data_IF_759227964971
#
_entry.id   IF_759227964971
#
_cell.length_a   1.000
_cell.length_b   1.000
_cell.length_c   1.000
_cell.angle_alpha   90.00
_cell.angle_beta   90.00
_cell.angle_gamma   90.00
#
_symmetry.space_group_name_H-M   'P 1'
#
loop_
_entity.id
_entity.type
_entity.pdbx_description
1 polymer ?
#
# COMPACT_ATOMS: atom_id res chain seq x y z
N UNK A 1 14.23 -4.22 15.77
CA UNK A 1 14.88 -3.09 16.05
C UNK A 1 14.01 -2.33 15.03
N UNK A 2 13.59 -1.29 15.30
CA UNK A 2 12.81 0.11 15.35
C UNK A 2 13.52 0.75 13.94
N UNK A 3 13.13 0.39 13.09
CA UNK A 3 13.68 0.96 11.60
C UNK A 3 14.20 2.91 11.45
N UNK A 4 13.39 3.42 12.12
CA UNK A 4 13.43 4.58 12.07
C UNK A 4 14.35 5.07 13.28
N UNK A 5 14.76 4.49 14.38
CA UNK A 5 15.47 4.51 15.41
C UNK A 5 17.43 4.91 14.60
N UNK A 6 17.28 6.23 14.94
CA UNK A 6 18.53 7.02 14.47
C UNK A 6 19.67 7.21 15.18
N UNK A 7 20.41 5.74 15.45
CA UNK A 7 21.20 5.66 16.52
C UNK A 7 22.93 5.65 15.43
N UNK A 8 23.00 5.02 14.63
CA UNK A 8 24.10 5.38 13.77
C UNK A 8 24.93 6.58 13.52
N UNK A 9 26.24 6.54 14.46
CA UNK A 9 27.01 7.92 13.81
C UNK A 9 27.12 7.49 12.06
N UNK A 10 28.18 8.82 11.88
CA UNK A 10 28.61 8.64 9.69
C UNK A 10 29.51 7.79 9.74
N UNK A 11 30.31 7.43 10.59
CA UNK A 11 31.44 6.33 10.10
C UNK A 11 31.12 5.10 9.88
N UNK A 12 30.28 4.65 11.12
CA UNK A 12 29.17 3.11 10.76
C UNK A 12 28.42 3.63 9.99
N UNK A 13 27.43 4.19 9.71
CA UNK A 13 26.66 4.14 8.34
C UNK A 13 27.59 4.32 7.27
N UNK A 14 28.44 5.05 6.78
CA UNK A 14 29.47 5.11 6.07
C UNK A 14 30.26 3.50 5.71
N UNK A 15 30.52 2.72 6.55
CA UNK A 15 30.63 1.36 6.33
C UNK A 15 29.90 0.65 6.24
N UNK A 16 28.25 0.57 6.96
CA UNK A 16 27.21 0.09 6.10
C UNK A 16 26.96 0.01 5.01
N UNK A 17 27.15 1.43 4.54
CA UNK A 17 27.01 1.52 3.53
C UNK A 17 27.56 1.53 2.18
N UNK A 18 28.68 1.02 2.45
CA UNK A 18 29.60 0.99 1.84
C UNK A 18 30.26 1.79 0.99
N UNK A 19 29.96 3.21 1.52
CA UNK A 19 30.78 4.35 0.71
C UNK A 19 31.89 5.66 1.97
N UNK A 20 32.16 6.35 0.94
CA UNK A 20 32.77 6.99 1.74
C UNK A 20 32.22 8.19 2.73
N UNK A 21 32.28 8.73 4.29
CA UNK A 21 31.74 9.92 4.79
C UNK A 21 31.92 11.10 4.16
N UNK A 22 32.54 11.21 3.03
CA UNK A 22 32.34 12.63 2.62
C UNK A 22 31.15 12.42 1.49
N UNK A 23 31.11 11.74 1.08
CA UNK A 23 29.55 11.37 0.00
C UNK A 23 28.35 11.06 0.88
N UNK A 24 28.16 10.97 2.22
CA UNK A 24 27.28 10.64 2.98
C UNK A 24 27.02 12.45 3.13
N UNK A 25 28.16 13.32 3.23
CA UNK A 25 27.73 14.76 3.81
C UNK A 25 27.18 15.58 2.93
N UNK A 26 27.50 14.59 1.07
CA UNK A 26 26.87 15.64 0.21
C UNK A 26 25.73 14.96 0.13
N UNK A 27 25.20 13.92 0.14
CA UNK A 27 23.53 13.58 -0.06
C UNK A 27 22.58 14.03 1.22
N UNK A 28 22.98 14.22 2.26
CA UNK A 28 22.99 15.07 3.35
C UNK A 28 22.76 16.69 2.44
N UNK A 29 23.52 17.03 2.06
CA UNK A 29 23.20 18.31 1.76
C UNK A 29 22.43 18.30 0.12
N UNK A 30 22.69 17.32 -0.39
CA UNK A 30 21.29 17.76 -1.75
C UNK A 30 20.01 17.02 -0.60
N UNK A 31 19.97 16.55 0.20
CA UNK A 31 18.62 16.49 0.90
C UNK A 31 18.02 15.02 0.59
N UNK A 32 19.10 14.03 -0.07
CA UNK A 32 18.79 12.77 -0.45
C UNK A 32 18.39 12.07 0.65
N UNK A 33 19.24 12.37 1.69
CA UNK A 33 18.49 11.61 3.43
C UNK A 33 18.96 12.45 4.09
N UNK A 34 18.08 12.36 5.10
CA UNK A 34 17.76 13.23 6.63
C UNK A 34 18.02 12.92 8.05
N UNK A 35 19.12 13.13 8.39
CA UNK A 35 19.98 12.09 9.45
C UNK A 35 19.43 13.51 10.31
N UNK A 36 19.15 12.75 11.67
CA UNK A 36 18.77 13.81 12.80
C UNK A 36 20.29 13.88 13.24
N UNK A 37 20.41 15.52 13.48
CA UNK A 37 21.72 16.11 14.07
C UNK A 37 21.26 16.33 15.51
N UNK A 38 22.86 15.72 16.00
CA UNK A 38 22.95 15.87 17.58
C UNK A 38 23.36 17.34 18.37
N UNK A 39 23.41 17.21 19.97
CA UNK A 39 23.85 18.98 20.24
C UNK A 39 25.35 18.62 19.57
N UNK A 40 26.04 17.54 19.62
CA UNK A 40 27.61 17.49 19.23
C UNK A 40 27.74 18.58 18.02
N UNK A 41 26.84 18.50 16.57
CA UNK A 41 27.08 18.62 15.77
C UNK A 41 27.49 17.25 14.57
N UNK A 42 27.05 16.31 15.31
CA UNK A 42 27.16 14.64 14.88
C UNK A 42 26.01 14.41 14.11
N UNK A 43 26.04 13.98 12.90
CA UNK A 43 24.76 13.42 12.19
C UNK A 43 24.09 11.50 12.63
N UNK A 44 22.99 11.32 13.04
CA UNK A 44 22.66 10.21 13.33
C UNK A 44 21.74 9.89 12.08
N UNK A 45 22.11 8.33 11.36
CA UNK A 45 21.37 8.10 10.47
C UNK A 45 20.38 7.17 11.35
N UNK A 46 19.65 6.52 10.95
CA UNK A 46 18.35 5.21 11.22
C UNK A 46 18.81 3.56 10.11
N UNK A 47 18.56 2.50 10.35
CA UNK A 47 18.53 1.33 9.49
C UNK A 47 18.22 1.83 8.35
N UNK A 48 16.88 2.81 8.27
CA UNK A 48 16.07 3.22 6.86
C UNK A 48 17.22 4.27 6.19
N UNK A 49 17.64 4.74 6.67
CA UNK A 49 18.19 5.68 5.95
C UNK A 49 19.81 5.05 5.11
N UNK A 50 20.27 3.68 5.95
CA UNK A 50 21.20 3.13 5.51
C UNK A 50 20.75 2.21 4.06
N UNK A 51 20.06 1.75 4.19
CA UNK A 51 19.15 1.29 3.15
C UNK A 51 18.54 2.39 1.51
N UNK A 52 18.30 3.55 1.87
CA UNK A 52 18.20 4.91 0.93
C UNK A 52 19.44 5.23 0.58
N UNK A 53 20.70 4.84 1.32
CA UNK A 53 22.18 5.08 0.54
C UNK A 53 22.39 4.07 -0.22
N UNK A 54 22.36 3.30 0.17
CA UNK A 54 22.20 1.70 -0.63
C UNK A 54 22.19 2.04 -2.07
N UNK A 55 20.29 2.13 -2.01
CA UNK A 55 19.70 2.48 -3.03
C UNK A 55 20.16 3.53 -4.10
N UNK A 56 20.53 4.96 -3.24
CA UNK A 56 21.01 6.11 -3.84
C UNK A 56 22.86 5.64 -4.84
N UNK A 57 23.59 4.99 -4.41
CA UNK A 57 24.23 4.32 -4.96
C UNK A 57 24.40 4.16 -6.09
N UNK A 58 23.47 2.58 -5.69
CA UNK A 58 23.09 1.70 -6.89
C UNK A 58 22.15 2.40 -8.30
N UNK A 59 21.35 3.64 -7.75
CA UNK A 59 21.10 4.25 -9.16
C UNK A 59 21.59 4.83 -9.73
N UNK A 60 22.57 5.82 -8.96
CA UNK A 60 23.42 6.49 -9.15
C UNK A 60 24.45 5.96 -10.30
N UNK A 61 24.96 4.52 -9.92
CA UNK A 61 26.16 3.48 -10.61
C UNK A 61 25.21 3.48 -12.02
N UNK A 62 23.84 3.39 -12.19
CA UNK A 62 23.23 3.06 -13.54
C UNK A 62 22.99 4.28 -14.41
N UNK A 63 23.35 5.23 -13.84
CA UNK A 63 23.60 6.25 -14.57
C UNK A 63 22.56 7.40 -14.42
N UNK A 64 21.50 7.55 -13.43
CA UNK A 64 20.56 8.01 -12.74
C UNK A 64 21.08 9.88 -12.34
N UNK A 65 20.20 10.93 -12.81
CA UNK A 65 21.03 11.92 -11.91
C UNK A 65 20.38 11.65 -10.25
N UNK A 66 20.91 12.72 -9.90
CA UNK A 66 20.95 12.63 -8.28
C UNK A 66 19.60 13.31 -8.27
N UNK A 67 19.24 14.10 -8.86
CA UNK A 67 17.37 15.00 -9.06
C UNK A 67 16.53 14.03 -8.94
N UNK A 68 16.50 13.29 -10.09
CA UNK A 68 16.18 12.12 -10.76
C UNK A 68 15.92 10.77 -9.44
N UNK A 69 16.61 10.69 -9.23
CA UNK A 69 16.90 9.81 -7.80
C UNK A 69 16.20 10.15 -6.60
N UNK A 70 16.40 11.77 -6.21
CA UNK A 70 15.78 12.27 -5.42
C UNK A 70 14.28 12.05 -5.50
N UNK A 71 13.83 12.62 -6.70
CA UNK A 71 12.28 12.63 -6.63
C UNK A 71 11.84 10.62 -6.76
N UNK A 72 12.49 9.96 -7.28
CA UNK A 72 12.22 8.53 -6.87
C UNK A 72 11.75 8.21 -5.59
N UNK A 73 12.86 8.08 -4.90
CA UNK A 73 12.70 8.31 -3.24
C UNK A 73 11.72 9.48 -2.87
N UNK A 74 11.22 10.22 -2.89
CA UNK A 74 10.02 11.51 -2.37
C UNK A 74 8.92 10.07 -3.13
N UNK A 75 8.57 9.76 -4.73
CA UNK A 75 7.60 8.83 -4.50
C UNK A 75 7.57 7.78 -4.25
N UNK A 76 8.46 7.39 -3.99
CA UNK A 76 8.40 5.75 -2.94
C UNK A 76 7.84 6.17 -1.37
N UNK A 77 8.06 7.35 -1.17
CA UNK A 77 7.72 7.89 0.39
C UNK A 77 6.44 7.85 0.45
N UNK A 78 5.59 8.85 -0.52
CA UNK A 78 4.52 9.24 -1.22
C UNK A 78 3.87 7.77 -1.13
N UNK A 79 4.23 6.87 -2.18
CA UNK A 79 3.49 5.89 -2.51
C UNK A 79 2.92 5.22 -0.61
N UNK A 80 4.43 4.30 -0.24
CA UNK A 80 3.92 4.07 1.11
C UNK A 80 3.28 4.79 1.75
N UNK A 81 2.93 6.16 1.93
CA UNK A 81 2.18 7.01 3.14
C UNK A 81 0.67 6.21 2.89
N UNK A 82 0.35 6.25 1.05
CA UNK A 82 -0.55 6.19 0.55
C UNK A 82 -1.23 4.56 1.20
N UNK A 83 -0.52 4.06 1.10
CA UNK A 83 -0.42 2.28 1.15
C UNK A 83 -0.87 2.25 2.68
N UNK A 84 -0.56 3.35 3.75
CA UNK A 84 -0.69 2.65 4.92
C UNK A 84 -2.01 3.61 5.61
N UNK A 85 -2.39 4.64 5.00
CA UNK A 85 -3.26 5.35 4.90
C UNK A 85 -4.55 4.45 4.01
N UNK A 86 -4.33 3.71 3.17
CA UNK A 86 -5.52 2.50 2.47
C UNK A 86 -5.42 1.61 3.68
N UNK A 87 -4.26 0.96 4.04
CA UNK A 87 -4.40 0.03 4.90
C UNK A 87 -5.67 0.26 6.39
N UNK A 88 -5.12 1.38 6.55
CA UNK A 88 -5.73 2.50 8.16
C UNK A 88 -7.39 1.96 7.85
N UNK A 89 -7.63 2.55 6.35
CA UNK A 89 -9.01 3.04 6.01
C UNK A 89 -9.56 1.52 6.04
N UNK A 90 -9.00 0.55 5.46
CA UNK A 90 -9.68 -0.30 5.53
C UNK A 90 -9.72 -1.72 6.56
N UNK A 91 -9.01 -1.19 7.68
CA UNK A 91 -9.13 -1.86 9.21
C UNK A 91 -10.70 -0.58 10.05
N UNK A 92 -10.78 0.46 9.52
CA UNK A 92 -12.36 1.22 9.61
C UNK A 92 -13.44 0.55 9.00
N UNK A 93 -12.81 0.23 7.90
CA UNK A 93 -14.35 -0.11 6.69
C UNK A 93 -14.82 -1.59 7.34
N UNK A 94 -13.89 -2.60 7.49
CA UNK A 94 -14.05 -3.92 8.31
C UNK A 94 -13.30 -4.55 9.69
N UNK A 95 -13.82 -4.77 10.38
CA UNK A 95 -13.82 -5.61 11.39
C UNK A 95 -15.31 -6.71 11.86
N UNK A 96 -16.13 -6.08 10.67
CA UNK A 96 -17.52 -6.88 10.86
C UNK A 96 -18.80 -6.19 9.96
N UNK A 97 -18.39 -5.24 8.68
CA UNK A 97 -19.26 -5.02 7.73
C UNK A 97 -20.64 -5.46 8.00
N UNK A 98 -21.91 -4.77 8.92
CA UNK A 98 -22.70 -5.12 9.32
C UNK A 98 -23.35 -4.21 8.34
N UNK A 99 -24.18 -5.06 7.05
CA UNK A 99 -25.36 -4.22 6.31
C UNK A 99 -26.64 -4.39 6.99
N UNK A 100 -26.84 -3.14 7.04
CA UNK A 100 -28.35 -2.81 7.60
C UNK A 100 -29.50 -2.97 5.99
N UNK A 101 -30.09 -4.38 6.25
CA UNK A 101 -31.17 -4.61 5.41
C UNK A 101 -32.20 -4.09 5.66
N UNK A 102 -32.95 -3.08 4.98
CA UNK A 102 -34.81 -3.17 5.09
C UNK A 102 -35.12 -4.19 4.08
N UNK A 103 -36.23 -5.20 5.50
CA UNK A 103 -36.76 -6.24 4.56
C UNK A 103 -38.29 -5.34 4.10
N UNK A 104 -39.52 -6.06 2.60
CA UNK A 104 -40.01 -5.55 2.36
C UNK A 104 -41.61 -4.77 3.01
N UNK A 105 -41.49 -5.14 4.53
CA UNK A 105 -42.72 -4.86 5.87
C UNK A 105 -41.40 -3.33 6.70
N UNK A 106 -40.58 -3.46 6.20
CA UNK A 106 -38.97 -1.55 6.88
C UNK A 106 -38.88 -2.27 8.03
N UNK A 107 -38.48 -3.46 8.87
CA UNK A 107 -37.44 -3.81 9.29
C UNK A 107 -36.57 -3.78 8.77
N UNK A 108 -35.26 -3.31 10.06
CA UNK A 108 -33.98 -3.19 9.66
C UNK A 108 -33.15 -4.71 10.16
N UNK A 109 -32.33 -5.13 9.43
CA UNK A 109 -31.73 -6.36 10.25
C UNK A 109 -30.42 -6.03 9.57
N UNK A 110 -29.30 -6.37 10.38
CA UNK A 110 -28.02 -6.34 10.62
C UNK A 110 -27.60 -7.62 9.96
N UNK A 111 -26.83 -7.71 8.52
CA UNK A 111 -26.31 -8.62 7.77
C UNK A 111 -25.16 -8.72 8.04
N UNK A 112 -24.09 -9.83 8.14
CA UNK A 112 -22.60 -9.73 7.51
C UNK A 112 -22.16 -9.74 6.31
N UNK A 113 -22.12 -8.86 5.85
CA UNK A 113 -21.65 -9.28 4.20
C UNK A 113 -20.59 -10.27 3.78
N UNK A 114 -20.66 -11.58 3.71
CA UNK A 114 -19.51 -12.15 3.14
C UNK A 114 -18.89 -11.25 2.08
N UNK A 115 -17.58 -11.21 1.95
CA UNK A 115 -16.84 -10.47 1.68
C UNK A 115 -17.23 -10.84 -0.38
N UNK A 116 -17.86 -10.22 -1.27
CA UNK A 116 -17.92 -11.01 -2.48
C UNK A 116 -18.39 -12.02 -2.76
N UNK A 117 -18.55 -13.36 -2.01
CA UNK A 117 -18.61 -14.64 -2.15
C UNK A 117 -18.78 -14.75 -3.96
N UNK A 118 -17.42 -15.16 -4.55
CA UNK A 118 -17.77 -15.19 -5.60
C UNK A 118 -18.52 -16.00 -6.15
N UNK A 119 -19.78 -15.15 -6.97
CA UNK A 119 -20.74 -15.31 -7.40
C UNK A 119 -21.00 -16.39 -8.12
N UNK A 120 -20.73 -17.69 -7.29
CA UNK A 120 -21.16 -18.66 -8.53
C UNK A 120 -22.38 -18.22 -9.43
N UNK A 121 -21.34 -18.28 -11.02
CA UNK A 121 -22.88 -18.03 -11.80
C UNK A 121 -23.71 -19.08 -12.27
N UNK A 122 -24.86 -18.15 -12.11
CA UNK A 122 -26.02 -19.21 -12.06
C UNK A 122 -25.57 -19.72 -13.56
N UNK A 123 -26.37 -21.05 -12.61
CA UNK A 123 -25.97 -21.88 -14.25
C UNK A 123 -27.26 -21.80 -14.94
N UNK A 124 -26.41 -21.96 -16.39
CA UNK A 124 -27.25 -21.04 -17.11
C UNK A 124 -28.68 -22.17 -17.22
N UNK A 125 -29.54 -20.83 -17.28
CA UNK A 125 -31.32 -21.89 -17.28
C UNK A 125 -31.22 -22.54 -19.06
N UNK A 126 -31.38 -23.45 -18.67
CA UNK A 126 -31.84 -24.08 -20.29
C UNK A 126 -33.12 -23.20 -20.58
N UNK A 127 -32.94 -22.57 -21.79
CA UNK A 127 -34.47 -21.63 -21.93
C UNK A 127 -35.03 -23.00 -22.51
N UNK A 128 -36.38 -23.53 -21.81
CA UNK A 128 -37.59 -24.07 -21.93
C UNK A 128 -38.42 -23.38 -23.15
N UNK A 129 -38.94 -23.78 -24.25
CA UNK A 129 -40.04 -23.00 -25.11
C UNK A 129 -40.95 -22.98 -24.06
N UNK A 130 -41.94 -22.28 -23.83
CA UNK A 130 -44.07 -22.39 -23.29
C UNK A 130 -44.08 -23.05 -25.04
N UNK A 131 -44.59 -24.36 -24.54
CA UNK A 131 -45.26 -25.33 -25.70
C UNK A 131 -46.65 -24.68 -25.21
N UNK A 132 -46.88 -23.96 -26.72
CA UNK A 132 -48.48 -23.32 -26.50
C UNK A 132 -49.13 -24.44 -26.81
N UNK A 133 -50.16 -24.91 -25.82
CA UNK A 133 -51.24 -25.55 -25.36
C UNK A 133 -52.12 -24.97 -25.70
N UNK A 134 -52.35 -24.81 -27.06
CA UNK A 134 -53.93 -24.58 -27.22
C UNK A 134 -54.42 -25.68 -27.53
N UNK A 135 -54.88 -26.20 -26.40
CA UNK A 135 -56.17 -27.36 -26.39
C UNK A 135 -57.38 -26.49 -25.86
N UNK A 136 -58.78 -26.32 -26.65
CA UNK A 136 -59.67 -26.37 -26.42
C UNK A 136 -60.25 -27.41 -27.23
N UNK A 137 -60.56 -28.14 -26.43
CA UNK A 137 -61.94 -28.99 -27.12
C UNK A 137 -62.91 -28.88 -26.35
N UNK A 138 -64.25 -29.30 -26.86
CA UNK A 138 -65.40 -29.16 -26.23
C UNK A 138 -66.36 -28.09 -25.72
N UNK A 139 -67.83 -27.86 -26.26
CA UNK A 139 -68.61 -28.90 -26.92
C UNK A 139 -69.93 -27.97 -27.56
N UNK A 140 -70.97 -28.32 -27.50
CA UNK A 140 -71.88 -29.55 -28.44
C UNK A 140 -72.29 -29.45 -29.44
#
# INVERSE_FOLDING_TARGET
MDEDSKVYVISVAAELAGMHPQTLRQYDRLGLVRPARTRGRGRRYSPRDIRALREIQRLSQEGVNLAGIKRILELEEEARALRRQVEFLRTLVDPGRRVFRADPTGNVVADRLHPLAEATPPRPTRWVPRQLTSGVTRRD
#
